data_IF_367452380926
#
_entry.id   IF_367452380926
#
_cell.length_a   1.000
_cell.length_b   1.000
_cell.length_c   1.000
_cell.angle_alpha   90.00
_cell.angle_beta   90.00
_cell.angle_gamma   90.00
#
_symmetry.space_group_name_H-M   'P 1'
#
loop_
_entity.id
_entity.type
_entity.pdbx_description
1 polymer ?
#
# COMPACT_ATOMS: atom_id res chain seq x y z
N UNK A 1 3.77 2.80 -19.03
CA UNK A 1 3.72 3.57 -17.92
C UNK A 1 2.08 3.80 -17.48
N UNK A 2 1.90 3.40 -16.14
CA UNK A 2 0.54 3.63 -15.62
C UNK A 2 -0.11 4.57 -15.04
N UNK A 3 0.37 5.96 -15.28
CA UNK A 3 0.38 7.23 -14.44
C UNK A 3 -1.44 6.87 -13.66
N UNK A 4 -1.16 6.76 -11.93
CA UNK A 4 -1.98 6.68 -11.11
C UNK A 4 -1.57 8.20 -10.54
N UNK A 5 -3.26 8.74 -10.39
CA UNK A 5 -3.58 10.16 -9.65
C UNK A 5 -4.16 9.84 -8.57
N UNK A 6 -3.99 10.26 -7.26
CA UNK A 6 -4.64 10.49 -6.21
C UNK A 6 -4.93 11.88 -5.81
N UNK A 7 -5.99 12.17 -5.70
CA UNK A 7 -6.51 13.46 -4.90
C UNK A 7 -5.94 13.75 -3.59
N UNK A 8 -5.56 14.86 -3.62
CA UNK A 8 -4.72 15.39 -2.01
C UNK A 8 -5.92 15.38 -1.26
N UNK A 9 -5.27 15.25 0.10
CA UNK A 9 -6.65 15.32 1.13
C UNK A 9 -6.91 16.39 1.41
N UNK A 10 -5.75 17.35 1.48
CA UNK A 10 -6.09 18.82 1.44
C UNK A 10 -6.33 19.97 1.06
N UNK A 11 -5.59 19.71 -0.35
CA UNK A 11 -6.42 20.84 -1.15
C UNK A 11 -6.74 20.09 -2.48
N UNK A 12 -7.42 18.78 -2.57
CA UNK A 12 -8.06 18.39 -4.01
C UNK A 12 -6.92 18.06 -5.20
N UNK A 13 -6.05 18.57 -5.24
CA UNK A 13 -4.97 18.67 -5.87
C UNK A 13 -4.90 17.27 -6.62
N UNK A 14 -4.92 17.04 -8.13
CA UNK A 14 -4.35 15.56 -8.58
C UNK A 14 -2.67 15.29 -8.17
N UNK A 15 -2.48 14.19 -7.58
CA UNK A 15 -0.98 13.98 -7.24
C UNK A 15 -0.56 12.87 -8.08
N UNK A 16 0.10 13.19 -9.23
CA UNK A 16 1.02 11.50 -9.89
C UNK A 16 2.14 11.10 -8.55
N UNK A 17 1.44 9.34 -9.17
CA UNK A 17 2.32 8.59 -8.37
C UNK A 17 2.17 7.34 -9.11
N UNK A 18 3.47 7.01 -8.20
CA UNK A 18 4.16 5.97 -9.01
C UNK A 18 3.25 4.55 -8.50
N UNK A 19 2.39 3.58 -8.71
CA UNK A 19 1.58 2.38 -7.94
C UNK A 19 2.67 2.20 -6.78
N UNK A 20 3.77 1.38 -8.13
CA UNK A 20 5.10 0.36 -7.28
C UNK A 20 5.86 1.24 -6.41
N UNK A 21 6.81 2.20 -6.47
CA UNK A 21 7.08 3.16 -5.50
C UNK A 21 5.85 3.77 -3.79
N UNK A 22 4.73 3.60 -4.33
CA UNK A 22 3.44 3.82 -3.38
C UNK A 22 3.29 2.88 -2.30
N UNK A 23 3.70 1.10 -2.83
CA UNK A 23 3.14 0.02 -2.12
C UNK A 23 4.28 -0.17 -1.48
N UNK A 24 5.87 0.12 -1.87
CA UNK A 24 7.31 0.04 -1.36
C UNK A 24 7.48 1.04 -0.12
N UNK A 25 6.36 1.46 0.15
CA UNK A 25 6.26 2.31 1.18
C UNK A 25 7.21 3.82 1.25
N UNK A 26 7.35 4.48 -0.51
CA UNK A 26 7.92 5.85 -0.70
C UNK A 26 6.60 6.46 -0.47
N UNK A 27 6.56 7.59 0.08
CA UNK A 27 5.86 8.94 0.08
C UNK A 27 6.08 9.79 -1.08
N UNK A 28 4.56 10.20 -1.25
CA UNK A 28 4.97 11.11 -2.28
C UNK A 28 3.96 12.45 -1.48
N UNK A 29 4.87 13.89 -2.54
CA UNK A 29 4.30 15.39 -1.86
C UNK A 29 3.68 15.71 -3.24
N UNK A 30 2.38 16.67 -1.98
CA UNK A 30 1.79 17.14 -3.26
C UNK A 30 2.42 18.15 -3.78
N UNK A 31 2.60 18.77 -5.18
CA UNK A 31 2.93 19.98 -5.81
C UNK A 31 2.45 20.91 -5.55
N UNK A 32 1.21 21.10 -4.62
CA UNK A 32 0.15 22.48 -4.60
C UNK A 32 0.77 22.80 -3.02
N UNK A 33 0.11 21.80 -1.87
CA UNK A 33 0.44 22.00 -0.86
C UNK A 33 1.66 21.35 0.12
N UNK A 34 2.59 20.45 -0.63
CA UNK A 34 3.36 20.02 -0.47
C UNK A 34 2.99 18.79 0.57
N UNK A 35 1.73 18.54 1.17
CA UNK A 35 1.28 17.60 2.06
C UNK A 35 2.18 15.94 1.61
N UNK A 36 2.79 15.60 2.32
CA UNK A 36 3.05 13.97 1.94
C UNK A 36 1.80 13.16 2.26
N UNK A 37 2.18 12.30 1.09
CA UNK A 37 0.90 11.28 1.27
C UNK A 37 1.96 9.95 1.01
N UNK A 38 1.29 8.54 1.92
CA UNK A 38 2.17 7.72 1.77
C UNK A 38 1.09 6.25 2.33
N UNK A 39 1.17 5.35 1.93
CA UNK A 39 0.76 4.40 2.54
C UNK A 39 0.94 4.06 3.76
N UNK A 40 0.31 4.60 5.39
CA UNK A 40 0.16 4.19 6.21
C UNK A 40 0.61 3.37 6.62
N UNK A 41 2.24 3.06 7.97
CA UNK A 41 2.33 2.15 7.98
C UNK A 41 1.70 1.31 9.05
N UNK A 42 0.74 1.98 9.49
CA UNK A 42 0.03 1.41 10.57
C UNK A 42 -0.52 -0.24 9.84
N UNK A 43 -1.14 -0.41 8.59
CA UNK A 43 -1.66 -1.75 7.90
C UNK A 43 -0.19 -2.79 7.76
N UNK A 44 0.87 -2.33 7.91
CA UNK A 44 1.92 -3.58 7.80
C UNK A 44 1.61 -4.64 9.13
N UNK A 45 1.40 -4.05 10.13
CA UNK A 45 1.45 -5.70 10.98
C UNK A 45 0.07 -6.43 10.87
N UNK A 46 -0.88 -5.93 10.59
CA UNK A 46 -2.39 -7.13 10.03
C UNK A 46 -2.17 -7.67 9.33
N UNK A 47 -1.32 -6.94 7.82
CA UNK A 47 -1.17 -8.03 6.57
C UNK A 47 -0.46 -8.67 6.98
N UNK A 48 0.64 -8.72 7.71
CA UNK A 48 1.53 -9.91 7.89
C UNK A 48 1.08 -10.74 9.10
N UNK A 49 0.34 -10.74 9.77
CA UNK A 49 -0.55 -11.48 10.59
C UNK A 49 -1.31 -12.68 9.80
N UNK A 50 -2.04 -11.92 8.79
CA UNK A 50 -2.86 -12.51 7.95
C UNK A 50 -2.47 -13.78 6.94
N UNK A 51 -1.21 -13.50 6.82
CA UNK A 51 -0.56 -13.75 5.42
C UNK A 51 0.23 -15.37 6.78
N UNK A 52 0.71 -14.79 7.29
CA UNK A 52 1.47 -16.04 8.28
C UNK A 52 0.70 -16.75 8.84
N UNK A 53 -0.78 -16.57 9.17
CA UNK A 53 -2.18 -17.16 9.95
C UNK A 53 -2.21 -18.43 8.62
N UNK A 54 -2.08 -18.00 7.30
CA UNK A 54 -3.07 -18.81 5.97
C UNK A 54 -1.44 -19.56 5.56
N UNK A 55 -0.01 -19.43 5.51
CA UNK A 55 0.84 -20.10 5.76
C UNK A 55 0.64 -21.40 6.52
N UNK A 56 0.65 -21.43 7.91
CA UNK A 56 0.36 -21.95 8.88
C UNK A 56 -1.04 -23.57 8.78
N UNK A 57 -2.28 -22.61 8.19
CA UNK A 57 -3.06 -23.29 7.34
C UNK A 57 -2.96 -24.08 6.31
N UNK A 58 -2.08 -23.74 5.58
CA UNK A 58 -1.44 -24.58 4.62
C UNK A 58 -0.52 -25.34 5.06
N UNK A 59 0.03 -25.32 5.76
CA UNK A 59 0.85 -26.21 6.05
C UNK A 59 0.56 -27.46 7.07
N UNK A 60 -0.60 -27.73 7.56
CA UNK A 60 -1.47 -28.48 8.32
C UNK A 60 -2.70 -29.15 7.74
N UNK A 61 -2.90 -28.70 6.22
CA UNK A 61 -3.58 -29.22 5.21
C UNK A 61 -2.87 -29.98 4.26
N UNK A 62 -2.51 -31.15 4.09
CA UNK A 62 -1.78 -31.91 3.42
C UNK A 62 -2.92 -32.09 2.97
N UNK A 63 -4.14 -31.70 1.31
CA UNK A 63 -4.40 -31.58 -0.01
C UNK A 63 -3.38 -32.74 -1.03
N UNK A 64 -3.38 -33.64 -0.51
CA UNK A 64 -3.38 -34.60 -1.36
C UNK A 64 -4.60 -35.01 -2.07
N UNK A 65 -5.20 -34.20 -2.86
CA UNK A 65 -6.03 -35.05 -4.17
C UNK A 65 -5.42 -34.90 -5.32
#
# INVERSE_FOLDING_TARGET
MIDQYIPCPVCKTQIPIDLHLLVQGVQFSCPNCQAAIGLSAESRPIVNEAVDNFEKLKKLSPQKE
#
